data_IF_791886924782
#
_entry.id   IF_791886924782
#
_cell.length_a   1.000
_cell.length_b   1.000
_cell.length_c   1.000
_cell.angle_alpha   90.00
_cell.angle_beta   90.00
_cell.angle_gamma   90.00
#
_symmetry.space_group_name_H-M   'P 1'
#
loop_
_entity.id
_entity.type
_entity.pdbx_description
1 polymer ?
#
# COMPACT_ATOMS: atom_id res chain seq x y z
N UNK A 8 17.13 -8.32 -8.90
CA UNK A 8 16.49 -8.07 -7.61
C UNK A 8 15.01 -8.40 -7.53
N UNK A 9 14.41 -8.02 -6.41
CA UNK A 9 12.98 -8.25 -6.16
C UNK A 9 12.21 -7.05 -6.68
N UNK A 10 11.44 -7.24 -7.74
CA UNK A 10 10.70 -6.11 -8.31
C UNK A 10 9.96 -5.32 -7.24
N UNK A 11 10.09 -4.00 -7.34
CA UNK A 11 9.48 -3.06 -6.39
C UNK A 11 8.20 -2.49 -6.96
N UNK A 12 7.10 -2.76 -6.27
CA UNK A 12 5.78 -2.24 -6.67
C UNK A 12 5.19 -1.29 -5.65
N UNK A 13 4.98 -0.06 -6.09
CA UNK A 13 4.39 1.01 -5.27
C UNK A 13 2.96 1.33 -5.70
N UNK A 14 2.05 1.19 -4.75
CA UNK A 14 0.63 1.44 -5.00
C UNK A 14 -0.02 2.33 -3.95
N UNK A 15 -1.19 2.84 -4.31
CA UNK A 15 -2.02 3.62 -3.39
C UNK A 15 -2.97 2.70 -2.65
N UNK A 16 -3.59 3.26 -1.63
CA UNK A 16 -4.53 2.53 -0.79
C UNK A 16 -5.75 2.15 -1.60
N UNK A 17 -6.46 1.16 -1.08
CA UNK A 17 -7.81 0.81 -1.51
C UNK A 17 -7.95 0.23 -2.90
N UNK A 18 -6.83 0.03 -3.58
CA UNK A 18 -6.85 -0.45 -4.97
C UNK A 18 -6.17 -1.81 -5.15
N UNK A 19 -5.85 -2.15 -6.40
CA UNK A 19 -5.47 -3.53 -6.75
C UNK A 19 -4.08 -3.64 -7.33
N UNK A 20 -3.27 -4.53 -6.73
CA UNK A 20 -1.88 -4.70 -7.14
C UNK A 20 -1.83 -5.84 -8.11
N UNK A 21 -1.13 -5.62 -9.23
CA UNK A 21 -0.86 -6.64 -10.27
C UNK A 21 0.57 -7.17 -10.26
N UNK A 22 0.70 -8.44 -9.89
CA UNK A 22 2.01 -9.06 -9.75
C UNK A 22 2.15 -10.11 -10.85
N UNK A 23 2.99 -9.84 -11.86
CA UNK A 23 3.24 -10.76 -12.99
C UNK A 23 4.18 -11.92 -12.70
N UNK A 24 3.70 -13.10 -13.06
CA UNK A 24 4.47 -14.33 -12.89
C UNK A 24 4.14 -15.33 -13.99
N UNK A 25 4.70 -15.04 -15.16
CA UNK A 25 4.50 -15.86 -16.35
C UNK A 25 5.67 -16.82 -16.55
N UNK A 26 5.32 -18.06 -16.91
CA UNK A 26 6.30 -19.13 -17.04
C UNK A 26 6.13 -19.97 -18.29
N UNK A 27 7.26 -20.50 -18.74
CA UNK A 27 7.34 -21.38 -19.90
C UNK A 27 7.92 -22.71 -19.48
N UNK A 28 7.11 -23.75 -19.58
CA UNK A 28 7.55 -25.10 -19.20
C UNK A 28 8.52 -25.68 -20.22
N UNK A 29 9.43 -26.50 -19.72
CA UNK A 29 10.36 -27.22 -20.57
C UNK A 29 9.96 -28.69 -20.66
N UNK A 30 10.35 -29.36 -21.74
CA UNK A 30 9.93 -30.73 -22.02
C UNK A 30 10.15 -31.70 -20.85
N UNK A 31 11.19 -31.47 -20.07
CA UNK A 31 11.50 -32.34 -18.93
C UNK A 31 10.36 -32.27 -17.94
N UNK A 32 9.77 -31.08 -17.88
CA UNK A 32 8.94 -30.68 -16.75
C UNK A 32 7.61 -31.39 -16.82
N UNK A 33 7.58 -32.56 -16.19
CA UNK A 33 6.47 -33.49 -16.36
C UNK A 33 5.67 -33.72 -15.09
N UNK A 34 6.22 -33.32 -13.95
CA UNK A 34 5.56 -33.53 -12.66
C UNK A 34 4.26 -32.77 -12.48
N UNK A 35 3.62 -32.92 -11.32
CA UNK A 35 2.40 -32.15 -11.14
C UNK A 35 2.71 -30.67 -11.11
N UNK A 36 1.93 -29.89 -11.84
CA UNK A 36 2.03 -28.43 -11.78
C UNK A 36 1.53 -27.98 -10.43
N UNK A 37 2.24 -27.01 -9.87
CA UNK A 37 1.91 -26.52 -8.55
C UNK A 37 2.40 -25.12 -8.29
N UNK A 38 1.47 -24.23 -7.99
CA UNK A 38 1.78 -22.84 -7.71
C UNK A 38 1.40 -22.45 -6.30
N UNK A 39 2.25 -21.62 -5.71
CA UNK A 39 2.07 -21.22 -4.33
C UNK A 39 2.58 -19.80 -4.09
N UNK A 40 1.66 -18.89 -3.81
CA UNK A 40 2.01 -17.51 -3.47
C UNK A 40 2.16 -17.35 -1.97
N UNK A 41 3.27 -16.73 -1.57
CA UNK A 41 3.54 -16.46 -0.17
C UNK A 41 3.68 -14.98 0.13
N UNK A 42 3.02 -14.56 1.20
CA UNK A 42 3.20 -13.20 1.75
C UNK A 42 4.13 -13.24 2.94
N UNK A 43 5.00 -12.24 2.99
CA UNK A 43 5.97 -12.10 4.06
C UNK A 43 5.76 -10.77 4.77
N UNK A 44 4.83 -10.74 5.74
CA UNK A 44 4.49 -9.50 6.43
C UNK A 44 5.69 -8.82 7.04
N UNK A 45 5.78 -7.51 6.78
CA UNK A 45 6.88 -6.67 7.24
C UNK A 45 8.23 -7.33 6.96
N UNK A 46 8.20 -8.31 6.07
CA UNK A 46 9.38 -8.98 5.55
C UNK A 46 10.15 -9.84 6.54
N UNK A 47 9.60 -10.08 7.73
CA UNK A 47 10.30 -10.92 8.72
C UNK A 47 10.74 -12.23 8.08
N UNK A 48 12.02 -12.53 8.26
CA UNK A 48 12.68 -13.54 7.45
C UNK A 48 12.61 -14.91 8.10
N UNK A 49 11.79 -15.03 9.13
CA UNK A 49 11.62 -16.32 9.80
C UNK A 49 10.40 -17.05 9.28
N UNK A 50 9.41 -16.28 8.81
CA UNK A 50 8.14 -16.88 8.40
C UNK A 50 7.48 -16.18 7.24
N UNK A 51 6.94 -16.99 6.34
CA UNK A 51 6.05 -16.53 5.28
C UNK A 51 4.70 -17.23 5.44
N UNK A 52 3.69 -16.67 4.79
CA UNK A 52 2.36 -17.30 4.78
C UNK A 52 1.82 -17.48 3.39
N UNK A 53 1.14 -18.60 3.21
CA UNK A 53 0.48 -18.88 1.95
C UNK A 53 -0.79 -18.07 1.86
N UNK A 54 -0.95 -17.39 0.74
CA UNK A 54 -2.16 -16.65 0.47
C UNK A 54 -3.01 -17.43 -0.54
N UNK A 55 -2.43 -17.72 -1.70
CA UNK A 55 -3.11 -18.53 -2.71
C UNK A 55 -2.23 -19.67 -3.23
N UNK A 56 -2.89 -20.77 -3.53
CA UNK A 56 -2.26 -22.02 -3.94
C UNK A 56 -3.03 -22.67 -5.10
N UNK A 57 -2.28 -23.29 -6.00
CA UNK A 57 -2.85 -24.00 -7.15
C UNK A 57 -2.35 -25.44 -7.14
N UNK A 58 -3.29 -26.38 -7.06
CA UNK A 58 -2.96 -27.81 -6.92
C UNK A 58 -4.12 -28.76 -7.19
N UNK A 59 -3.79 -29.86 -7.86
CA UNK A 59 -4.77 -30.85 -8.29
C UNK A 59 -5.68 -30.17 -9.28
N UNK A 60 -5.11 -29.16 -9.92
CA UNK A 60 -5.83 -28.26 -10.81
C UNK A 60 -7.09 -27.75 -10.13
N UNK A 61 -6.91 -27.33 -8.88
CA UNK A 61 -7.94 -26.63 -8.13
C UNK A 61 -7.30 -25.51 -7.32
N UNK A 62 -7.93 -24.35 -7.39
CA UNK A 62 -7.45 -23.15 -6.69
C UNK A 62 -7.85 -23.18 -5.22
N UNK A 63 -7.04 -22.51 -4.41
CA UNK A 63 -7.35 -22.34 -2.99
C UNK A 63 -7.07 -20.92 -2.52
N UNK A 64 -8.12 -20.30 -2.03
CA UNK A 64 -8.08 -18.95 -1.45
C UNK A 64 -8.33 -19.09 0.04
N UNK A 65 -8.15 -20.32 0.50
CA UNK A 65 -8.68 -20.82 1.77
C UNK A 65 -8.04 -20.23 3.02
N UNK A 66 -6.90 -19.55 2.85
CA UNK A 66 -6.11 -19.09 4.00
C UNK A 66 -5.72 -17.61 3.98
N UNK A 67 -5.05 -17.21 5.06
CA UNK A 67 -4.75 -15.81 5.35
C UNK A 67 -6.07 -15.03 5.41
N UNK A 68 -6.83 -15.22 6.50
CA UNK A 68 -8.16 -14.64 6.68
C UNK A 68 -8.21 -13.15 6.42
N UNK A 69 -7.06 -12.49 6.53
CA UNK A 69 -6.99 -11.06 6.24
C UNK A 69 -7.28 -10.82 4.76
N UNK A 70 -6.85 -11.75 3.93
CA UNK A 70 -6.95 -11.59 2.48
C UNK A 70 -8.15 -12.34 1.91
N UNK A 71 -9.01 -12.80 2.80
CA UNK A 71 -10.21 -13.54 2.39
C UNK A 71 -11.02 -12.72 1.39
N UNK A 72 -11.00 -13.17 0.15
CA UNK A 72 -11.84 -12.60 -0.89
C UNK A 72 -11.17 -11.46 -1.62
N UNK A 73 -9.91 -11.22 -1.30
CA UNK A 73 -9.20 -10.06 -1.85
C UNK A 73 -8.04 -10.38 -2.81
N UNK A 74 -7.72 -11.66 -3.00
CA UNK A 74 -6.64 -12.05 -3.93
C UNK A 74 -7.05 -13.11 -4.96
N UNK A 75 -6.68 -12.88 -6.21
CA UNK A 75 -7.06 -13.78 -7.33
C UNK A 75 -6.02 -13.88 -8.46
N UNK A 76 -5.88 -15.07 -9.03
CA UNK A 76 -5.08 -15.25 -10.27
C UNK A 76 -5.75 -14.47 -11.38
N UNK A 77 -5.00 -13.58 -12.01
CA UNK A 77 -5.53 -12.78 -13.11
C UNK A 77 -6.00 -13.69 -14.21
N UNK A 78 -5.06 -14.47 -14.71
CA UNK A 78 -5.32 -15.41 -15.81
C UNK A 78 -6.52 -16.31 -15.60
N UNK A 79 -7.01 -16.76 -16.74
CA UNK A 79 -8.04 -17.78 -16.82
C UNK A 79 -7.32 -19.14 -16.74
N UNK A 80 -6.47 -19.38 -17.73
CA UNK A 80 -5.77 -20.65 -17.87
C UNK A 80 -4.36 -20.56 -17.33
N UNK A 81 -4.25 -20.79 -16.03
CA UNK A 81 -2.98 -20.57 -15.32
C UNK A 81 -1.89 -21.53 -15.82
N UNK A 82 -2.30 -22.74 -16.18
CA UNK A 82 -1.37 -23.77 -16.65
C UNK A 82 -0.71 -23.35 -17.95
N UNK A 83 -1.43 -22.57 -18.73
CA UNK A 83 -0.95 -22.18 -20.05
C UNK A 83 0.38 -21.47 -19.93
N UNK A 84 0.83 -21.25 -18.70
CA UNK A 84 2.08 -20.55 -18.44
C UNK A 84 1.91 -19.18 -17.79
N UNK A 85 0.82 -19.02 -17.04
CA UNK A 85 0.56 -17.76 -16.36
C UNK A 85 0.05 -17.90 -14.94
N UNK A 86 0.89 -17.42 -14.02
CA UNK A 86 0.64 -17.56 -12.59
C UNK A 86 0.38 -16.21 -11.94
N UNK A 87 0.30 -15.16 -12.75
CA UNK A 87 0.13 -13.80 -12.21
C UNK A 87 -1.12 -13.69 -11.35
N UNK A 88 -1.05 -12.78 -10.39
CA UNK A 88 -2.19 -12.52 -9.51
C UNK A 88 -2.52 -11.04 -9.37
N UNK A 89 -3.75 -10.81 -8.96
CA UNK A 89 -4.23 -9.50 -8.49
C UNK A 89 -4.54 -9.51 -7.00
N UNK A 90 -4.13 -8.44 -6.33
CA UNK A 90 -4.43 -8.19 -4.91
C UNK A 90 -5.36 -7.00 -4.84
N UNK A 91 -6.57 -7.22 -4.33
CA UNK A 91 -7.62 -6.23 -4.37
C UNK A 91 -7.85 -5.53 -3.04
N UNK A 92 -8.32 -4.29 -3.17
CA UNK A 92 -8.61 -3.41 -2.04
C UNK A 92 -7.41 -3.31 -1.11
N UNK A 93 -6.36 -2.67 -1.62
CA UNK A 93 -5.07 -2.60 -0.91
C UNK A 93 -5.16 -1.77 0.36
N UNK A 94 -4.61 -2.35 1.43
CA UNK A 94 -4.49 -1.70 2.74
C UNK A 94 -3.05 -1.75 3.24
N UNK A 95 -2.81 -1.10 4.37
CA UNK A 95 -1.45 -0.95 4.89
C UNK A 95 -0.93 -2.25 5.47
N UNK A 96 -1.84 -3.15 5.80
CA UNK A 96 -1.47 -4.45 6.37
C UNK A 96 -0.96 -5.41 5.29
N UNK A 97 -1.16 -5.00 4.04
CA UNK A 97 -0.82 -5.85 2.90
C UNK A 97 0.62 -5.60 2.50
N UNK A 98 1.26 -4.71 3.25
CA UNK A 98 2.66 -4.40 3.02
C UNK A 98 3.47 -5.64 3.36
N UNK A 99 4.46 -5.91 2.53
CA UNK A 99 5.29 -7.06 2.72
C UNK A 99 6.02 -7.47 1.48
N UNK A 100 6.46 -8.72 1.49
CA UNK A 100 7.19 -9.29 0.38
C UNK A 100 6.42 -10.47 -0.16
N UNK A 101 6.25 -10.42 -1.48
CA UNK A 101 5.39 -11.35 -2.19
C UNK A 101 6.23 -12.19 -3.12
N UNK A 102 6.00 -13.49 -3.03
CA UNK A 102 6.83 -14.46 -3.70
C UNK A 102 6.00 -15.43 -4.53
N UNK A 103 6.47 -15.68 -5.74
CA UNK A 103 5.81 -16.60 -6.67
C UNK A 103 6.62 -17.88 -6.92
N UNK A 104 6.07 -19.00 -6.44
CA UNK A 104 6.72 -20.30 -6.50
C UNK A 104 6.02 -21.30 -7.41
N UNK A 105 6.65 -21.57 -8.55
CA UNK A 105 6.17 -22.54 -9.53
C UNK A 105 7.00 -23.83 -9.52
N UNK A 106 6.32 -24.96 -9.39
CA UNK A 106 6.98 -26.27 -9.37
C UNK A 106 6.30 -27.30 -10.27
N UNK A 107 7.08 -27.81 -11.21
CA UNK A 107 6.63 -28.90 -12.04
C UNK A 107 7.80 -29.83 -12.32
N UNK A 108 7.92 -30.84 -11.47
CA UNK A 108 9.10 -31.67 -11.41
C UNK A 108 9.64 -31.98 -12.82
N UNK A 109 10.96 -31.76 -13.02
CA UNK A 109 11.92 -31.35 -12.00
C UNK A 109 12.12 -29.85 -11.97
N UNK A 110 11.42 -29.15 -12.84
CA UNK A 110 11.62 -27.71 -12.99
C UNK A 110 11.07 -26.90 -11.84
N UNK A 111 11.72 -25.77 -11.57
CA UNK A 111 11.28 -24.88 -10.51
C UNK A 111 11.70 -23.45 -10.72
N UNK A 112 10.80 -22.53 -10.43
CA UNK A 112 11.10 -21.10 -10.54
C UNK A 112 10.54 -20.26 -9.40
N UNK A 113 11.12 -19.08 -9.29
CA UNK A 113 10.89 -18.17 -8.16
C UNK A 113 11.04 -16.70 -8.55
N UNK A 114 10.09 -15.90 -8.06
CA UNK A 114 10.07 -14.46 -8.29
C UNK A 114 9.72 -13.72 -7.01
N UNK A 115 10.50 -12.70 -6.71
CA UNK A 115 10.27 -11.88 -5.52
C UNK A 115 9.70 -10.54 -5.88
N UNK A 116 8.65 -10.17 -5.14
CA UNK A 116 7.99 -8.89 -5.31
C UNK A 116 7.91 -8.13 -4.00
N UNK A 117 8.45 -6.91 -4.01
CA UNK A 117 8.44 -6.05 -2.83
C UNK A 117 7.33 -5.03 -2.94
N UNK A 118 6.29 -5.24 -2.14
CA UNK A 118 5.08 -4.43 -2.21
C UNK A 118 5.09 -3.29 -1.21
N UNK A 119 4.66 -2.14 -1.72
CA UNK A 119 4.61 -0.90 -0.94
C UNK A 119 3.26 -0.22 -1.11
N UNK A 120 2.65 0.12 0.02
CA UNK A 120 1.33 0.73 0.04
C UNK A 120 1.33 2.10 0.72
N UNK A 121 1.25 3.13 -0.11
CA UNK A 121 1.16 4.52 0.36
C UNK A 121 -0.29 4.95 0.54
N UNK A 122 -0.46 6.00 1.32
CA UNK A 122 -1.79 6.50 1.67
C UNK A 122 -1.99 7.96 1.31
N UNK A 123 -2.97 8.21 0.46
CA UNK A 123 -3.35 9.58 0.09
C UNK A 123 -3.87 10.31 1.32
N UNK A 124 -3.29 11.49 1.62
CA UNK A 124 -3.57 12.19 2.86
C UNK A 124 -5.02 12.62 2.93
N UNK A 125 -5.67 12.18 3.99
CA UNK A 125 -7.05 12.52 4.25
C UNK A 125 -7.41 12.26 5.71
N UNK A 126 -8.26 13.12 6.24
CA UNK A 126 -8.72 13.01 7.62
C UNK A 126 -7.90 13.89 8.53
N UNK A 127 -7.72 15.13 8.12
CA UNK A 127 -6.94 16.09 8.89
C UNK A 127 -7.84 16.95 9.75
N UNK A 128 -7.48 17.05 11.02
CA UNK A 128 -8.19 17.91 11.96
C UNK A 128 -7.52 19.26 12.02
N UNK A 129 -8.34 20.30 11.96
CA UNK A 129 -7.92 21.68 12.20
C UNK A 129 -8.47 22.15 13.53
N UNK A 130 -7.57 22.42 14.46
CA UNK A 130 -7.99 22.88 15.78
C UNK A 130 -7.05 23.87 16.45
N UNK A 131 -7.67 24.73 17.25
CA UNK A 131 -6.97 25.63 18.16
C UNK A 131 -6.90 24.99 19.53
N UNK A 132 -5.91 25.41 20.31
CA UNK A 132 -5.74 24.89 21.67
C UNK A 132 -6.38 25.78 22.75
N UNK A 138 -3.95 38.17 24.50
CA UNK A 138 -2.50 38.15 24.36
C UNK A 138 -1.91 36.86 24.88
N UNK A 139 -2.56 35.76 24.50
CA UNK A 139 -2.21 34.42 25.01
C UNK A 139 -1.06 33.77 24.23
N UNK A 140 -0.94 32.46 24.42
CA UNK A 140 0.17 31.65 23.92
C UNK A 140 -0.35 30.58 22.95
N UNK A 141 -1.17 31.02 22.00
CA UNK A 141 -1.93 30.11 21.10
C UNK A 141 -1.08 29.20 20.22
N UNK A 142 -1.74 28.15 19.76
CA UNK A 142 -1.20 27.26 18.72
C UNK A 142 -2.31 26.76 17.80
N UNK A 143 -2.18 27.10 16.52
CA UNK A 143 -3.07 26.59 15.48
C UNK A 143 -2.45 25.36 14.81
N UNK A 144 -3.31 24.39 14.53
CA UNK A 144 -2.86 23.04 14.25
C UNK A 144 -3.65 22.40 13.11
N UNK A 145 -2.90 21.76 12.22
CA UNK A 145 -3.46 21.01 11.08
C UNK A 145 -2.90 19.60 11.10
N UNK A 146 -3.55 18.74 11.88
CA UNK A 146 -3.04 17.40 12.16
C UNK A 146 -3.72 16.34 11.29
N UNK A 147 -2.96 15.72 10.39
CA UNK A 147 -3.55 14.74 9.48
C UNK A 147 -3.45 13.31 9.97
N UNK A 148 -4.44 12.53 9.57
CA UNK A 148 -4.38 11.06 9.64
C UNK A 148 -5.59 10.40 8.97
N UNK A 149 -5.35 9.47 8.04
CA UNK A 149 -4.00 9.00 7.71
C UNK A 149 -3.36 9.84 6.62
N UNK A 150 -2.06 9.65 6.50
CA UNK A 150 -1.26 10.24 5.42
C UNK A 150 0.10 9.58 5.29
N UNK A 151 1.00 10.24 4.57
CA UNK A 151 2.39 9.80 4.49
C UNK A 151 3.33 10.86 3.94
N UNK A 152 4.56 10.81 4.46
CA UNK A 152 5.56 11.86 4.26
C UNK A 152 6.35 11.65 2.97
N UNK A 153 6.98 12.71 2.46
CA UNK A 153 6.98 14.07 2.99
C UNK A 153 5.72 14.84 2.64
N UNK A 154 5.03 15.28 3.69
CA UNK A 154 3.80 16.08 3.57
C UNK A 154 4.11 17.55 3.41
N UNK A 155 3.25 18.22 2.66
CA UNK A 155 3.29 19.68 2.52
C UNK A 155 1.99 20.33 2.99
N UNK A 156 2.13 21.49 3.63
CA UNK A 156 0.98 22.27 4.12
C UNK A 156 1.03 23.69 3.60
N UNK A 157 -0.14 24.22 3.28
CA UNK A 157 -0.28 25.63 2.90
C UNK A 157 -1.56 26.25 3.46
N UNK A 158 -1.39 27.18 4.39
CA UNK A 158 -2.52 27.84 5.06
C UNK A 158 -2.81 29.15 4.36
N UNK A 159 -4.09 29.54 4.34
CA UNK A 159 -4.54 30.80 3.70
C UNK A 159 -5.71 31.50 4.41
N UNK A 160 -6.29 32.48 3.71
CA UNK A 160 -7.47 33.21 4.16
C UNK A 160 -8.34 33.65 2.99
N UNK A 167 -4.48 37.23 5.54
CA UNK A 167 -3.20 37.67 5.00
C UNK A 167 -2.23 38.00 6.14
N UNK A 168 -2.19 37.16 7.20
CA UNK A 168 -1.51 37.51 8.45
C UNK A 168 0.01 37.61 8.33
N UNK A 169 0.52 38.78 8.68
CA UNK A 169 1.94 39.10 8.50
C UNK A 169 2.91 38.30 9.39
N UNK A 170 2.62 38.20 10.70
CA UNK A 170 3.58 37.49 11.56
C UNK A 170 3.36 35.98 11.53
N UNK A 171 2.42 35.56 10.68
CA UNK A 171 2.16 34.14 10.44
C UNK A 171 2.69 33.68 9.09
N UNK A 172 3.01 34.65 8.23
CA UNK A 172 3.40 34.36 6.84
C UNK A 172 4.51 33.32 6.76
N UNK A 173 5.37 33.33 7.77
CA UNK A 173 6.50 32.40 7.83
C UNK A 173 6.03 30.98 8.12
N UNK A 174 4.91 30.89 8.82
CA UNK A 174 4.36 29.60 9.27
C UNK A 174 3.43 29.02 8.22
N UNK A 175 3.16 29.82 7.20
CA UNK A 175 2.26 29.43 6.12
C UNK A 175 2.40 27.97 5.71
N UNK A 176 3.60 27.44 5.89
CA UNK A 176 3.96 26.13 5.35
C UNK A 176 4.07 25.05 6.39
N UNK A 177 4.45 25.45 7.59
CA UNK A 177 4.54 24.54 8.72
C UNK A 177 3.14 24.18 9.21
N UNK A 178 2.97 22.96 9.76
CA UNK A 178 1.65 22.47 10.13
C UNK A 178 1.17 23.04 11.45
N UNK A 179 2.02 23.84 12.08
CA UNK A 179 1.66 24.49 13.34
C UNK A 179 1.93 25.99 13.31
N UNK A 180 0.89 26.73 13.64
CA UNK A 180 0.98 28.18 13.79
C UNK A 180 1.02 28.52 15.27
N UNK A 181 2.21 28.43 15.85
CA UNK A 181 2.41 28.79 17.25
C UNK A 181 2.25 30.30 17.42
N UNK A 182 1.02 30.69 17.72
CA UNK A 182 0.62 32.10 17.84
C UNK A 182 0.88 32.63 19.25
N UNK A 183 1.34 33.88 19.32
CA UNK A 183 1.69 34.51 20.61
C UNK A 183 1.32 35.99 20.67
N UNK A 184 0.72 36.39 21.79
CA UNK A 184 0.38 37.79 22.04
C UNK A 184 -0.64 38.31 21.04
N UNK A 193 -10.41 30.74 4.16
CA UNK A 193 -9.55 30.21 5.22
C UNK A 193 -9.35 28.69 5.09
N UNK A 194 -8.08 28.29 4.97
CA UNK A 194 -7.73 26.91 4.62
C UNK A 194 -6.57 26.29 5.39
N UNK A 195 -6.37 25.02 5.07
CA UNK A 195 -5.12 24.29 5.29
C UNK A 195 -5.03 23.13 4.32
N UNK A 196 -4.38 23.38 3.19
CA UNK A 196 -4.24 22.36 2.13
C UNK A 196 -3.06 21.42 2.40
N UNK A 197 -3.35 20.12 2.33
CA UNK A 197 -2.37 19.09 2.67
C UNK A 197 -2.08 18.17 1.52
N UNK A 198 -0.81 18.08 1.19
CA UNK A 198 -0.37 17.41 -0.02
C UNK A 198 0.89 16.56 0.12
N UNK A 199 0.81 15.37 -0.46
CA UNK A 199 2.00 14.54 -0.71
C UNK A 199 2.05 14.22 -2.20
N UNK A 200 2.76 13.16 -2.56
CA UNK A 200 2.92 12.81 -3.97
C UNK A 200 1.99 11.69 -4.38
N UNK A 201 0.86 11.60 -3.70
CA UNK A 201 -0.18 10.62 -4.05
C UNK A 201 -1.61 11.11 -3.81
N UNK A 202 -1.74 12.35 -3.33
CA UNK A 202 -3.05 12.88 -2.95
C UNK A 202 -3.03 14.21 -2.23
N UNK A 203 -4.22 14.81 -2.15
CA UNK A 203 -4.42 16.12 -1.51
C UNK A 203 -5.61 16.14 -0.55
N UNK A 204 -5.83 17.30 0.07
CA UNK A 204 -6.80 17.44 1.16
C UNK A 204 -7.00 18.90 1.58
N UNK A 205 -8.21 19.21 2.03
CA UNK A 205 -8.61 20.57 2.44
C UNK A 205 -9.38 20.62 3.76
N UNK A 206 -9.00 21.59 4.60
CA UNK A 206 -9.51 21.69 5.97
C UNK A 206 -9.67 23.14 6.43
N UNK A 207 -10.64 23.37 7.31
CA UNK A 207 -10.97 24.73 7.74
C UNK A 207 -11.09 24.86 9.26
N UNK A 208 -10.65 26.01 9.76
CA UNK A 208 -10.59 26.28 11.20
C UNK A 208 -11.07 27.68 11.54
N UNK A 209 -11.53 27.84 12.78
CA UNK A 209 -11.88 29.16 13.32
C UNK A 209 -11.26 29.45 14.69
N UNK A 210 -10.91 30.72 14.86
CA UNK A 210 -10.22 31.23 16.06
C UNK A 210 -10.93 32.48 16.58
N UNK A 211 -10.82 32.71 17.88
CA UNK A 211 -11.37 33.94 18.45
C UNK A 211 -10.66 34.48 19.68
N UNK A 212 -10.43 35.79 19.63
CA UNK A 212 -9.70 36.54 20.66
C UNK A 212 -10.61 37.54 21.37
#
# INVERSE_FOLDING_TARGET
SGLSITTPEQRIEKAKGETAYLPCKFTLSPEDQGPLDIEWLISPSDNQIVDQVIILYSGDKIYDNYYPDLKGRVHFTSNDVKSGDASINVTNLQLSDIGTYQCKVKKAPGVANKKFLLTVLVKPSGTRCFVDGSEEIGNDFKLKCEPKEGSLPLQFEWQKLSDSQTMPTPWLAEMTSPVISVKNASSEYSGTYSCTVQNRVGSDQCMLRLDVVPPSNRAHHHHHH
#
